data_IF_537261456748
#
_entry.id   IF_537261456748
#
_cell.length_a   1.000
_cell.length_b   1.000
_cell.length_c   1.000
_cell.angle_alpha   90.00
_cell.angle_beta   90.00
_cell.angle_gamma   90.00
#
_symmetry.space_group_name_H-M   'P 1'
#
loop_
_entity.id
_entity.type
_entity.pdbx_description
1 polymer ?
#
# COMPACT_ATOMS: atom_id res chain seq x y z
N UNK A 1 2.78 -4.10 11.72
CA UNK A 1 3.60 -4.76 10.16
C UNK A 1 3.42 -5.89 10.13
N UNK A 2 2.60 -7.06 11.29
CA UNK A 2 3.39 -8.89 11.00
C UNK A 2 2.11 -9.21 10.18
N UNK A 3 0.90 -8.98 9.30
CA UNK A 3 0.43 -8.85 8.20
C UNK A 3 1.06 -8.50 6.82
N UNK A 4 1.89 -7.35 6.88
CA UNK A 4 2.28 -7.08 6.07
C UNK A 4 3.60 -8.13 5.92
N UNK A 5 4.66 -8.63 6.95
CA UNK A 5 5.30 -9.52 6.78
C UNK A 5 4.61 -11.22 6.15
N UNK A 6 3.63 -11.16 6.63
CA UNK A 6 2.48 -12.53 6.07
C UNK A 6 2.58 -12.54 4.64
N UNK A 7 2.19 -11.04 3.80
CA UNK A 7 2.01 -11.15 2.81
C UNK A 7 3.32 -11.01 2.15
N UNK A 8 4.57 -10.39 2.24
CA UNK A 8 5.71 -10.56 1.86
C UNK A 8 6.00 -12.15 1.32
N UNK A 9 6.07 -13.17 3.13
CA UNK A 9 6.17 -14.35 2.80
C UNK A 9 5.15 -15.21 1.83
N UNK A 10 4.02 -14.86 1.95
CA UNK A 10 3.17 -15.95 1.58
C UNK A 10 3.25 -15.76 -0.06
N UNK A 11 3.60 -14.39 -0.88
CA UNK A 11 2.81 -13.95 -2.17
C UNK A 11 4.25 -13.37 -2.52
N UNK A 12 5.32 -13.79 -1.94
CA UNK A 12 6.69 -13.32 -2.77
C UNK A 12 6.37 -12.02 -3.10
N UNK A 13 6.02 -10.99 -2.37
CA UNK A 13 6.18 -9.17 -2.42
C UNK A 13 6.84 -8.66 -1.42
N UNK A 14 7.28 -7.54 -1.97
CA UNK A 14 8.09 -6.35 -1.40
C UNK A 14 7.31 -5.01 -0.87
N UNK A 15 6.50 -5.61 0.20
CA UNK A 15 6.20 -4.70 0.34
C UNK A 15 6.44 -3.11 1.12
N UNK A 16 6.37 -2.06 1.17
CA UNK A 16 7.23 -0.89 1.74
C UNK A 16 6.10 -0.18 2.51
N UNK A 17 6.25 0.44 3.36
CA UNK A 17 4.82 1.03 4.77
C UNK A 17 5.64 1.97 5.31
N UNK A 18 5.13 3.59 5.10
CA UNK A 18 5.37 4.70 5.41
C UNK A 18 3.86 4.86 6.71
N UNK A 19 4.69 5.16 8.08
CA UNK A 19 3.36 5.89 8.95
C UNK A 19 3.83 7.05 9.33
N UNK A 20 2.79 7.90 8.68
CA UNK A 20 2.88 9.89 8.78
C UNK A 20 2.62 9.32 10.57
N UNK A 21 3.13 10.02 12.00
CA UNK A 21 2.92 10.00 12.70
C UNK A 21 3.16 11.73 13.49
N UNK A 22 2.18 12.19 14.66
CA UNK A 22 2.67 13.65 14.99
C UNK A 22 4.10 13.17 16.02
N UNK A 23 4.41 12.09 15.48
CA UNK A 23 5.87 12.07 16.37
C UNK A 23 7.15 12.30 15.16
N UNK A 24 7.40 11.02 15.17
CA UNK A 24 8.92 10.10 14.50
C UNK A 24 7.77 9.51 12.92
N UNK A 25 7.98 9.43 11.81
CA UNK A 25 7.66 8.50 10.70
C UNK A 25 7.78 6.99 11.11
N UNK A 26 7.42 6.18 10.53
CA UNK A 26 7.64 4.92 10.91
C UNK A 26 7.66 4.41 9.42
N UNK A 27 9.15 4.19 9.37
CA UNK A 27 9.42 3.32 8.09
C UNK A 27 9.64 1.77 7.99
N UNK A 28 9.43 0.67 7.43
CA UNK A 28 9.35 -0.51 7.26
C UNK A 28 9.38 -1.38 6.11
N UNK A 29 10.64 -2.18 6.15
CA UNK A 29 10.98 -2.81 7.06
C UNK A 29 12.27 -2.12 8.11
N UNK A 30 13.23 -1.77 7.16
CA UNK A 30 13.70 -0.38 7.97
C UNK A 30 14.03 0.42 6.90
N UNK A 31 14.33 1.55 7.84
CA UNK A 31 14.22 2.86 6.62
C UNK A 31 14.90 3.16 5.22
N UNK A 32 16.47 2.17 5.23
CA UNK A 32 17.12 2.11 3.83
C UNK A 32 16.20 1.53 2.62
N UNK A 33 15.35 0.22 3.78
CA UNK A 33 14.66 -1.48 2.35
C UNK A 33 13.29 -0.27 2.05
N UNK A 34 12.77 0.79 3.27
CA UNK A 34 11.45 1.10 2.40
C UNK A 34 11.73 2.01 1.59
N UNK A 35 12.69 2.99 1.65
CA UNK A 35 13.24 3.88 1.10
C UNK A 35 13.60 3.03 -1.03
N UNK A 36 14.38 2.24 -0.55
CA UNK A 36 14.74 1.16 -2.06
C UNK A 36 13.42 1.03 -2.62
N UNK A 37 12.26 0.58 -1.62
CA UNK A 37 11.04 -0.01 -2.16
C UNK A 37 10.20 0.88 -2.78
N UNK A 38 10.25 2.31 -2.34
CA UNK A 38 9.59 3.55 -2.71
C UNK A 38 10.53 3.69 -3.83
N UNK A 39 11.40 4.63 -3.68
CA UNK A 39 12.02 4.42 -5.00
C UNK A 39 12.23 3.85 -6.46
N UNK A 40 12.34 2.36 -6.49
CA UNK A 40 11.59 1.24 -7.23
C UNK A 40 10.12 1.63 -7.58
N UNK A 41 8.86 1.95 -6.51
CA UNK A 41 7.74 2.19 -7.01
C UNK A 41 7.79 3.15 -7.47
N UNK A 42 8.13 4.71 -7.64
CA UNK A 42 8.50 5.78 -7.83
C UNK A 42 9.16 5.88 -9.41
N UNK A 43 10.06 5.09 -9.84
CA UNK A 43 10.45 4.66 -10.93
C UNK A 43 9.64 4.21 -12.25
N UNK A 44 8.52 3.69 -11.75
CA UNK A 44 7.14 3.45 -12.59
C UNK A 44 6.67 4.86 -13.38
N UNK A 45 5.99 4.90 -14.27
CA UNK A 45 5.28 5.52 -14.89
C UNK A 45 4.32 5.81 -13.92
N UNK A 46 3.67 7.56 -14.12
CA UNK A 46 2.39 8.05 -13.34
C UNK A 46 1.24 6.70 -13.57
N UNK A 47 0.95 7.10 -15.10
CA UNK A 47 -0.31 6.17 -15.33
C UNK A 47 -0.58 4.29 -14.76
N UNK A 48 0.61 3.43 -14.69
CA UNK A 48 1.16 2.34 -14.41
C UNK A 48 0.46 2.37 -12.47
N UNK A 49 1.40 3.26 -12.15
CA UNK A 49 1.14 3.95 -10.28
C UNK A 49 -0.39 3.83 -9.85
N UNK A 50 -0.93 4.69 -10.89
CA UNK A 50 -2.28 5.41 -10.31
C UNK A 50 -3.40 4.23 -10.95
N UNK A 51 -3.20 3.41 -11.90
CA UNK A 51 -4.15 2.07 -11.91
C UNK A 51 -4.26 1.24 -10.88
N UNK A 52 -2.83 1.39 -10.28
CA UNK A 52 -2.49 0.29 -8.57
C UNK A 52 -2.90 0.95 -8.13
N UNK A 53 -2.98 2.49 -7.67
CA UNK A 53 -3.22 3.42 -6.19
C UNK A 53 -4.58 3.33 -5.76
N UNK A 54 -4.95 2.90 -4.68
CA UNK A 54 -6.15 2.60 -3.89
C UNK A 54 -5.93 3.27 -2.65
N UNK A 55 -6.85 3.09 -2.35
CA UNK A 55 -7.42 4.43 -1.45
C UNK A 55 -8.10 3.91 -0.04
N UNK A 56 -8.22 3.98 0.84
CA UNK A 56 -9.47 3.55 2.23
C UNK A 56 -10.84 3.99 1.59
N UNK A 57 -11.00 5.28 0.97
CA UNK A 57 -12.03 5.85 0.64
C UNK A 57 -12.85 5.27 -0.53
N UNK A 58 -12.10 4.71 -1.46
CA UNK A 58 -12.51 4.12 -2.86
C UNK A 58 -12.77 3.08 -2.99
N UNK A 59 -12.17 2.50 -1.79
CA UNK A 59 -12.45 0.98 -1.51
C UNK A 59 -13.98 0.83 -0.32
N UNK A 60 -14.42 2.14 0.39
CA UNK A 60 -15.85 1.83 1.08
C UNK A 60 -16.55 2.11 -0.02
N UNK A 61 -16.66 3.31 -1.13
CA UNK A 61 -17.42 3.36 -2.10
C UNK A 61 -17.74 2.53 -2.82
N UNK A 62 -16.64 1.65 -3.36
CA UNK A 62 -16.84 0.20 -4.20
C UNK A 62 -18.36 -0.75 -3.23
N UNK A 63 -17.32 -1.07 -1.64
CA UNK A 63 -18.54 -1.53 -1.34
C UNK A 63 -19.70 -1.22 -1.21
N UNK A 64 -19.98 -0.42 -0.50
CA UNK A 64 -21.27 0.53 -0.80
C UNK A 64 -22.03 0.26 -2.25
N UNK A 65 -21.19 0.52 -3.13
CA UNK A 65 -22.05 0.30 -4.33
C UNK A 65 -22.69 -1.65 -4.60
N UNK A 66 -21.56 -2.11 -4.64
CA UNK A 66 -21.78 -3.47 -4.19
C UNK A 66 -23.17 -4.34 -3.71
N UNK A 67 -23.49 -3.40 -2.36
CA UNK A 67 -24.07 -3.64 -1.52
C UNK A 67 -25.48 -3.44 -2.24
N UNK A 68 -26.01 -2.10 -2.83
CA UNK A 68 -26.91 -1.38 -3.39
C UNK A 68 -26.83 -2.26 -4.49
N UNK A 69 -26.29 -3.08 -5.29
CA UNK A 69 -26.81 -3.82 -6.78
C UNK A 69 -27.15 -5.40 -6.36
N UNK A 70 -27.42 -5.37 -5.41
CA UNK A 70 -27.60 -6.85 -4.42
C UNK A 70 -29.24 -6.90 -3.94
N UNK A 71 -29.59 -5.82 -3.96
CA UNK A 71 -31.10 -5.33 -3.51
C UNK A 71 -31.63 -4.65 -4.50
#
# INVERSE_FOLDING_TARGET
MEKAQELATLCDVQPGIVIYTPGEDILWPTESQAKERFQNYLSFRWDTRNDNLVTHETNLAKKEEGSRRKH
#
